data_IF_892887398802
#
_entry.id   IF_892887398802
#
_cell.length_a   1.000
_cell.length_b   1.000
_cell.length_c   1.000
_cell.angle_alpha   90.00
_cell.angle_beta   90.00
_cell.angle_gamma   90.00
#
_symmetry.space_group_name_H-M   'P 1'
#
loop_
_entity.id
_entity.type
_entity.pdbx_description
1 polymer ?
#
# COMPACT_ATOMS: atom_id res chain seq x y z
N UNK A 1 19.72 5.14 11.95
CA UNK A 1 17.98 5.59 11.62
C UNK A 1 17.65 5.34 10.10
N UNK A 2 17.56 4.23 9.81
CA UNK A 2 17.08 4.08 7.86
C UNK A 2 16.39 5.25 7.46
N UNK A 3 16.19 5.55 6.56
CA UNK A 3 15.24 6.09 5.90
C UNK A 3 13.85 5.34 5.98
N UNK A 4 13.77 4.03 5.70
CA UNK A 4 13.10 3.55 6.01
C UNK A 4 11.72 3.48 7.40
N UNK A 5 12.75 3.67 8.18
CA UNK A 5 12.01 3.80 9.55
C UNK A 5 11.90 4.83 9.79
N UNK A 6 12.51 6.03 9.15
CA UNK A 6 11.94 7.68 9.43
C UNK A 6 10.41 7.51 8.71
N UNK A 7 10.25 6.78 7.56
CA UNK A 7 8.80 6.98 6.45
C UNK A 7 8.27 6.28 7.79
N UNK A 8 8.26 4.82 8.42
CA UNK A 8 7.50 3.94 9.56
C UNK A 8 7.00 5.01 11.00
N UNK A 9 7.79 5.90 10.65
CA UNK A 9 8.12 6.68 11.94
C UNK A 9 6.66 8.19 11.78
N UNK A 10 6.80 8.45 10.51
CA UNK A 10 6.31 10.09 10.15
C UNK A 10 4.87 9.68 10.03
N UNK A 11 4.12 8.57 9.03
CA UNK A 11 3.15 8.48 8.92
C UNK A 11 1.99 9.46 8.25
N UNK A 12 0.99 9.85 8.35
CA UNK A 12 0.13 10.95 8.06
C UNK A 12 1.36 11.89 7.08
N UNK A 13 2.17 12.07 7.74
CA UNK A 13 2.96 13.58 7.10
C UNK A 13 3.88 13.19 5.99
N UNK A 14 4.03 11.98 5.47
CA UNK A 14 4.27 11.98 4.74
C UNK A 14 3.86 12.15 2.98
N UNK A 15 4.61 13.08 2.16
CA UNK A 15 4.70 13.15 1.03
C UNK A 15 3.79 12.73 0.07
N UNK A 16 3.02 12.78 -0.88
CA UNK A 16 2.88 12.23 -2.00
C UNK A 16 3.78 11.62 -2.76
N UNK A 17 5.16 12.42 -2.70
CA UNK A 17 6.11 11.36 -3.68
C UNK A 17 6.56 10.24 -2.66
N UNK A 18 7.11 10.79 -1.19
CA UNK A 18 7.28 10.11 -0.35
C UNK A 18 6.66 8.85 -0.51
N UNK A 19 5.29 9.11 0.09
CA UNK A 19 4.42 7.61 -0.44
C UNK A 19 4.60 6.97 -1.30
N UNK A 20 5.17 7.74 -2.62
CA UNK A 20 4.71 7.06 -3.72
C UNK A 20 6.28 6.02 -3.83
N UNK A 21 7.42 7.01 -3.26
CA UNK A 21 8.71 6.10 -3.28
C UNK A 21 8.82 4.51 -2.43
N UNK A 22 8.11 4.77 -1.12
CA UNK A 22 7.65 3.86 -0.76
C UNK A 22 6.69 2.62 -0.93
N UNK A 23 5.91 3.20 -1.49
CA UNK A 23 5.21 1.87 -2.92
C UNK A 23 5.98 1.55 -3.37
N UNK A 24 6.83 1.95 -4.45
CA UNK A 24 7.70 1.58 -4.95
C UNK A 24 9.37 0.83 -4.67
N UNK A 25 9.11 1.06 -3.25
CA UNK A 25 10.66 -0.06 -2.65
C UNK A 25 10.08 -0.96 -1.91
N UNK A 26 8.57 -1.22 -1.10
CA UNK A 26 8.02 -2.02 -0.65
C UNK A 26 7.63 -3.17 -1.81
N UNK A 27 7.03 -2.72 -2.67
CA UNK A 27 6.60 -3.98 -3.72
C UNK A 27 8.32 -4.49 -4.49
N UNK A 28 9.37 -3.45 -4.45
CA UNK A 28 10.77 -4.30 -5.25
C UNK A 28 11.08 -4.90 -3.75
N UNK A 29 11.29 -4.36 -2.69
CA UNK A 29 11.82 -5.75 -1.26
C UNK A 29 11.37 -6.62 -1.04
N UNK A 30 9.79 -6.43 -0.44
CA UNK A 30 9.05 -7.80 -0.35
C UNK A 30 8.60 -8.62 -1.68
N UNK A 31 8.93 -8.17 -3.00
CA UNK A 31 8.32 -8.88 -3.55
C UNK A 31 8.09 -10.03 -4.25
N UNK A 32 9.05 -11.07 -3.38
CA UNK A 32 8.76 -12.52 -3.36
C UNK A 32 7.59 -13.05 -1.91
N UNK A 33 7.88 -12.27 -0.57
CA UNK A 33 7.11 -12.58 0.22
C UNK A 33 5.29 -11.84 -0.39
N UNK A 34 5.54 -11.12 -1.12
CA UNK A 34 4.06 -10.90 -1.55
C UNK A 34 3.85 -11.77 -2.77
N UNK A 35 4.05 -12.44 -3.11
CA UNK A 35 3.86 -13.70 -3.99
C UNK A 35 3.59 -14.86 -3.13
N UNK A 36 4.23 -15.26 -2.48
CA UNK A 36 3.91 -16.16 -1.34
C UNK A 36 2.43 -15.51 -0.62
N UNK A 37 2.56 -14.98 0.32
CA UNK A 37 0.84 -13.90 0.72
C UNK A 37 -0.09 -13.63 -0.62
N UNK A 38 0.01 -13.82 -1.63
CA UNK A 38 -0.95 -13.90 -2.77
C UNK A 38 -1.34 -15.55 -2.97
N UNK A 39 -0.48 -16.27 -2.93
CA UNK A 39 -0.62 -17.79 -3.05
C UNK A 39 -1.56 -18.18 -1.97
N UNK A 40 -1.02 -17.99 -0.35
CA UNK A 40 -1.78 -18.20 0.65
C UNK A 40 -3.19 -17.38 0.62
N UNK A 41 -3.31 -16.52 0.09
CA UNK A 41 -4.49 -14.99 0.43
C UNK A 41 -5.05 -15.86 -0.63
N UNK A 42 -5.28 -16.56 -2.30
CA UNK A 42 -5.80 -16.99 -3.49
C UNK A 42 -6.72 -18.32 -2.59
N UNK A 43 -5.37 -19.38 -2.25
CA UNK A 43 -5.94 -20.75 -1.16
C UNK A 43 -6.76 -20.27 0.10
N UNK A 44 -7.06 -19.76 1.26
CA UNK A 44 -7.17 -19.77 2.44
C UNK A 44 -8.47 -18.74 1.98
N UNK A 45 -8.81 -17.53 1.50
CA UNK A 45 -9.75 -16.67 0.84
C UNK A 45 -9.51 -15.34 1.72
N UNK A 46 -8.58 -15.72 3.06
CA UNK A 46 -7.93 -14.32 4.11
C UNK A 46 -6.57 -14.28 4.28
N UNK A 47 -6.05 -13.66 4.58
CA UNK A 47 -5.02 -13.09 5.13
C UNK A 47 -4.34 -12.17 6.21
N UNK A 48 -3.68 -11.91 7.38
CA UNK A 48 -3.61 -10.91 8.32
C UNK A 48 -2.03 -11.09 7.93
N UNK A 49 -1.71 -9.61 7.93
CA UNK A 49 -0.21 -9.02 7.86
C UNK A 49 -0.13 -7.90 8.77
N UNK A 50 0.86 -7.24 9.34
CA UNK A 50 1.58 -6.41 10.13
C UNK A 50 2.82 -5.34 9.27
N UNK A 51 2.05 -4.30 9.89
CA UNK A 51 3.30 -3.12 9.48
C UNK A 51 3.19 -1.66 10.14
N UNK A 52 4.70 -1.24 10.52
CA UNK A 52 4.08 -0.18 11.51
C UNK A 52 3.20 -0.46 12.96
N UNK A 53 2.18 -0.06 13.58
CA UNK A 53 1.45 -0.14 14.41
C UNK A 53 0.08 -0.39 13.45
N UNK A 54 0.24 -0.93 12.35
CA UNK A 54 -1.17 -1.70 11.62
C UNK A 54 -1.20 -2.78 11.56
N UNK A 55 -2.27 -3.69 11.94
CA UNK A 55 -2.97 -5.06 11.55
C UNK A 55 -3.71 -4.58 10.36
N UNK A 56 -3.31 -5.60 8.85
CA UNK A 56 -4.11 -5.41 8.29
C UNK A 56 -4.69 -6.90 7.59
N UNK A 57 -6.04 -6.62 7.55
CA UNK A 57 -6.93 -7.78 7.30
C UNK A 57 -7.01 -7.70 5.64
N UNK A 58 -6.49 -8.86 4.88
CA UNK A 58 -7.03 -9.55 3.58
C UNK A 58 -8.13 -10.35 3.33
N UNK A 59 -9.07 -10.04 3.04
CA UNK A 59 -10.57 -10.75 2.54
C UNK A 59 -11.05 -11.12 0.53
N UNK A 60 -10.79 -12.67 0.73
CA UNK A 60 -11.71 -12.44 -0.92
C UNK A 60 -13.23 -13.15 -0.55
N UNK A 61 -13.80 -12.28 -1.68
CA UNK A 61 -15.13 -12.10 -1.70
C UNK A 61 -15.58 -12.69 -3.25
N UNK A 62 -15.47 -14.09 -3.80
CA UNK A 62 -15.50 -14.25 -4.38
C UNK A 62 -14.71 -13.65 -5.24
N UNK A 63 -15.01 -13.30 -6.29
CA UNK A 63 -13.33 -12.23 -7.27
C UNK A 63 -13.17 -10.89 -6.07
N UNK A 64 -13.58 -10.52 -5.32
CA UNK A 64 -13.30 -9.22 -5.01
C UNK A 64 -12.07 -9.27 -3.98
N UNK A 65 -11.14 -8.88 -4.02
CA UNK A 65 -10.33 -9.07 -2.68
C UNK A 65 -10.70 -7.44 -2.21
N UNK A 66 -10.65 -7.45 -0.84
CA UNK A 66 -10.40 -6.45 0.10
C UNK A 66 -9.68 -5.97 1.08
N UNK A 67 -9.30 -4.75 1.51
CA UNK A 67 -8.53 -4.95 2.84
C UNK A 67 -8.90 -3.64 3.95
N UNK A 68 -8.83 -4.17 5.11
CA UNK A 68 -9.01 -3.43 6.37
C UNK A 68 -7.68 -3.15 6.78
N UNK A 69 -8.08 -2.28 8.22
CA UNK A 69 -6.54 -2.35 8.97
C UNK A 69 -7.00 -1.46 10.25
N UNK A 70 -6.24 -1.88 11.23
CA UNK A 70 -6.64 -1.22 12.50
C UNK A 70 -5.01 -1.28 13.43
N UNK A 71 -4.56 -0.70 14.29
CA UNK A 71 -4.09 -0.49 15.05
C UNK A 71 -4.11 -1.63 15.91
N UNK A 72 -2.46 -1.95 16.40
CA UNK A 72 -2.37 -3.10 16.83
C UNK A 72 -3.22 -3.05 18.19
N UNK A 73 -3.90 -3.78 18.53
CA UNK A 73 -4.77 -3.99 19.95
C UNK A 73 -6.12 -3.10 19.95
N UNK A 74 -6.20 -3.15 18.60
CA UNK A 74 -7.60 -1.81 18.44
C UNK A 74 -8.54 -3.16 18.74
N UNK A 75 -9.72 -2.72 18.66
CA UNK A 75 -11.27 -3.61 18.70
C UNK A 75 -11.34 -4.03 17.96
N UNK A 76 -11.77 -2.85 16.81
CA UNK A 76 -12.49 -3.13 15.35
C UNK A 76 -11.38 -2.96 14.47
N UNK A 77 -11.72 -3.28 13.41
CA UNK A 77 -11.29 -2.71 12.07
C UNK A 77 -12.16 -1.95 11.89
N UNK A 78 -11.56 -0.88 10.84
CA UNK A 78 -11.90 -0.41 9.46
C UNK A 78 -13.08 -0.40 9.00
N UNK A 79 -13.71 0.19 8.11
CA UNK A 79 -14.84 0.01 7.33
C UNK A 79 -13.26 -0.45 5.84
N UNK A 80 -13.87 -1.32 5.15
CA UNK A 80 -13.17 -1.44 3.75
C UNK A 80 -12.46 0.06 3.07
N UNK A 81 -11.46 -0.28 3.13
CA UNK A 81 -10.62 0.97 2.70
C UNK A 81 -10.06 0.80 0.84
N UNK A 82 -9.99 -0.20 0.54
CA UNK A 82 -9.66 -0.26 -1.05
C UNK A 82 -10.07 -2.22 -1.30
N UNK A 83 -10.16 -2.24 -2.35
CA UNK A 83 -11.08 -3.51 -3.12
C UNK A 83 -10.21 -3.44 -4.49
N UNK A 84 -10.21 -4.66 -4.96
CA UNK A 84 -9.54 -4.78 -6.71
C UNK A 84 -10.41 -6.10 -6.80
N UNK A 85 -10.91 -6.43 -7.99
CA UNK A 85 -11.18 -7.43 -8.81
C UNK A 85 -10.03 -8.21 -9.24
N UNK A 86 -10.30 -9.69 -8.84
CA UNK A 86 -9.55 -10.59 -9.59
C UNK A 86 -9.79 -11.19 -11.02
N UNK A 87 -9.22 -11.38 -11.76
CA UNK A 87 -9.49 -12.04 -13.36
C UNK A 87 -9.40 -13.48 -13.24
N UNK A 88 -9.63 -14.15 -14.55
CA UNK A 88 -9.07 -16.07 -14.49
C UNK A 88 -7.85 -16.15 -14.08
N UNK A 89 -6.65 -15.05 -14.46
CA UNK A 89 -5.08 -15.64 -14.82
C UNK A 89 -4.62 -15.34 -13.61
N UNK A 90 -3.70 -16.49 -12.76
CA UNK A 90 -3.10 -16.52 -11.78
C UNK A 90 -1.93 -15.59 -12.00
N UNK A 91 -1.34 -15.86 -12.87
CA UNK A 91 -0.47 -14.70 -12.93
C UNK A 91 -0.45 -13.63 -12.95
N UNK A 92 -1.43 -12.95 -13.51
CA UNK A 92 -1.93 -11.55 -13.63
C UNK A 92 -2.72 -11.36 -12.32
N UNK A 93 -3.06 -12.73 -11.65
CA UNK A 93 -4.08 -11.88 -9.98
C UNK A 93 -2.70 -12.10 -9.22
N UNK A 94 -1.78 -12.28 -9.51
CA UNK A 94 -0.38 -12.31 -8.50
C UNK A 94 0.05 -11.25 -8.71
N UNK A 95 0.37 -10.65 -9.95
CA UNK A 95 0.81 -9.42 -10.16
C UNK A 95 0.15 -8.10 -9.43
N UNK A 96 -1.16 -8.35 -9.47
CA UNK A 96 -2.53 -7.55 -9.04
C UNK A 96 -2.59 -7.50 -8.00
N UNK A 97 -2.09 -8.65 -6.98
CA UNK A 97 -2.15 -8.67 -5.63
C UNK A 97 -0.90 -8.10 -4.67
N UNK A 98 0.38 -8.24 -5.74
CA UNK A 98 1.27 -7.28 -5.09
C UNK A 98 1.81 -6.10 -5.07
N UNK A 99 1.08 -5.75 -6.51
CA UNK A 99 0.82 -4.09 -6.32
C UNK A 99 -0.16 -4.08 -5.32
N UNK A 100 -1.17 -4.14 -4.75
CA UNK A 100 -2.74 -4.26 -4.14
C UNK A 100 -1.54 -4.63 -2.81
N UNK A 101 -1.05 -5.30 -2.30
CA UNK A 101 -0.11 -5.30 -0.93
C UNK A 101 0.91 -3.73 -0.82
N UNK A 102 1.32 -3.64 -1.30
CA UNK A 102 2.20 -2.57 -1.37
C UNK A 102 1.67 -1.17 -0.80
N UNK A 103 0.48 -1.41 -1.75
CA UNK A 103 -0.31 -0.12 -1.83
C UNK A 103 -1.17 0.21 -0.34
N UNK A 104 -1.60 -1.43 0.35
CA UNK A 104 -2.15 -1.38 1.32
C UNK A 104 -0.99 -1.18 2.31
N UNK A 105 -0.72 -1.43 2.55
CA UNK A 105 1.08 -1.30 3.56
C UNK A 105 0.98 0.24 3.76
N UNK A 106 1.50 1.19 2.27
CA UNK A 106 1.71 2.38 2.58
C UNK A 106 0.73 2.90 3.25
N UNK A 107 -0.57 2.47 2.92
CA UNK A 107 -1.82 3.21 3.67
C UNK A 107 -1.92 3.13 4.87
N UNK A 108 -1.70 1.44 5.53
CA UNK A 108 -1.17 1.29 7.00
C UNK A 108 -0.49 2.26 7.01
N UNK A 109 0.79 2.61 6.62
CA UNK A 109 2.12 3.33 7.13
C UNK A 109 1.29 4.95 7.58
N UNK A 110 0.70 5.46 6.41
CA UNK A 110 0.18 6.80 6.87
C UNK A 110 -0.54 6.87 8.07
N UNK A 111 -1.80 5.40 8.09
CA UNK A 111 -2.90 6.15 9.39
C UNK A 111 -2.28 5.68 10.86
N UNK A 112 -1.32 4.35 10.56
CA UNK A 112 -1.03 3.68 11.79
C UNK A 112 0.70 3.75 12.26
N UNK A 113 1.84 5.14 12.16
CA UNK A 113 3.12 4.85 12.23
C UNK A 113 3.11 4.00 13.40
N UNK A 114 4.81 3.71 13.65
CA UNK A 114 5.66 3.50 14.57
C UNK A 114 5.46 4.38 16.07
N UNK A 115 5.94 5.72 16.10
CA UNK A 115 6.37 6.47 16.55
C UNK A 115 4.84 7.69 16.37
N UNK A 116 3.42 7.76 16.80
CA UNK A 116 2.61 8.49 16.85
C UNK A 116 3.21 9.57 17.42
N UNK A 117 4.31 10.34 17.55
CA UNK A 117 4.93 11.58 17.93
C UNK A 117 3.73 12.69 18.01
N UNK A 118 3.31 12.77 17.60
CA UNK A 118 1.98 13.44 17.48
C UNK A 118 0.35 12.53 17.87
N UNK A 119 -0.47 13.18 19.05
CA UNK A 119 -1.63 12.36 19.24
C UNK A 119 -2.35 12.39 17.65
N UNK A 120 -2.98 11.44 16.98
CA UNK A 120 -3.32 11.47 16.16
C UNK A 120 -5.06 11.33 16.98
N UNK A 121 -5.91 12.43 16.35
CA UNK A 121 -7.37 12.94 16.66
C UNK A 121 -8.16 12.74 15.26
N UNK A 122 -7.34 11.60 14.20
CA UNK A 122 -7.76 12.27 12.87
C UNK A 122 -9.08 10.93 13.03
N UNK A 123 -10.39 11.49 13.09
CA UNK A 123 -11.30 10.61 12.92
C UNK A 123 -11.51 10.46 11.16
N UNK A 124 -10.80 9.41 10.92
CA UNK A 124 -10.84 8.32 9.44
C UNK A 124 -9.61 8.11 8.96
N UNK A 125 -9.65 7.20 8.02
CA UNK A 125 -8.40 7.01 7.03
C UNK A 125 -8.16 7.76 6.11
N UNK A 126 -7.01 8.25 5.99
CA UNK A 126 -6.03 9.27 5.04
C UNK A 126 -5.51 8.04 3.93
N UNK A 127 -6.12 8.04 3.00
CA UNK A 127 -5.39 7.36 1.58
C UNK A 127 -5.59 8.46 0.17
N UNK A 128 -4.45 7.88 -0.72
CA UNK A 128 -5.12 8.84 -1.85
C UNK A 128 -5.92 8.16 -2.87
N UNK A 129 -6.48 9.34 -3.50
CA UNK A 129 -7.99 8.51 -4.14
C UNK A 129 -7.82 7.75 -5.39
N UNK A 130 -6.87 7.73 -5.71
CA UNK A 130 -5.79 6.81 -6.66
C UNK A 130 -4.82 6.16 -6.10
N UNK A 131 -4.86 4.35 -6.68
CA UNK A 131 -3.66 3.83 -5.44
C UNK A 131 -2.36 4.01 -6.83
N UNK A 132 -1.25 4.04 -6.77
CA UNK A 132 -0.37 4.55 -7.54
C UNK A 132 0.06 3.89 -8.39
N UNK A 133 -0.34 1.78 -8.44
CA UNK A 133 -0.48 1.34 -9.48
C UNK A 133 -1.17 1.59 -10.97
N UNK A 134 -2.23 2.76 -10.09
CA UNK A 134 -3.36 3.27 -11.63
C UNK A 134 -2.80 4.22 -12.19
N UNK A 135 -3.48 4.19 -13.22
CA UNK A 135 -2.90 5.37 -14.65
C UNK A 135 -3.19 6.50 -13.87
N UNK A 136 -4.24 6.80 -13.29
CA UNK A 136 -5.60 7.94 -13.17
C UNK A 136 -4.58 8.69 -11.68
N UNK A 137 -3.61 7.83 -11.23
CA UNK A 137 -2.92 8.57 -10.14
C UNK A 137 -2.10 9.50 -11.52
N UNK A 138 -1.70 9.50 -12.12
CA UNK A 138 -0.61 10.15 -12.38
C UNK A 138 -1.38 11.49 -13.82
N UNK A 139 -2.39 10.89 -13.78
CA UNK A 139 -2.90 11.88 -14.98
C UNK A 139 -4.05 13.22 -14.37
N UNK A 140 -3.99 12.85 -12.46
CA UNK A 140 -5.42 13.04 -11.80
C UNK A 140 -6.58 12.81 -12.60
N UNK A 141 -6.70 11.46 -13.19
CA UNK A 141 -8.01 11.18 -13.27
C UNK A 141 -8.40 11.45 -14.95
N UNK A 142 -7.56 12.56 -15.75
CA UNK A 142 -7.67 13.39 -17.01
C UNK A 142 -7.32 11.96 -17.86
N UNK A 143 -7.52 10.70 -17.53
CA UNK A 143 -7.19 9.33 -18.56
C UNK A 143 -5.55 8.58 -18.69
N UNK A 144 -6.19 7.70 -19.15
CA UNK A 144 -4.55 6.14 -19.02
C UNK A 144 -3.56 6.88 -20.03
N UNK A 145 -3.83 7.23 -21.22
CA UNK A 145 -2.37 7.93 -21.79
C UNK A 145 -1.67 8.43 -21.47
N UNK A 146 -2.47 9.86 -20.65
CA UNK A 146 -1.72 10.62 -20.28
C UNK A 146 -0.74 10.13 -18.90
N UNK A 147 -1.74 9.13 -18.22
CA UNK A 147 -1.19 8.86 -16.69
C UNK A 147 -0.06 8.31 -17.33
N UNK A 148 0.29 7.14 -18.30
CA UNK A 148 1.12 6.59 -19.13
C UNK A 148 2.57 7.45 -19.35
N UNK A 149 2.25 8.75 -20.00
CA UNK A 149 2.99 9.64 -20.13
C UNK A 149 3.73 10.19 -18.61
N UNK A 150 3.07 10.73 -17.64
CA UNK A 150 3.17 11.55 -17.06
C UNK A 150 4.08 10.20 -16.06
N UNK A 151 3.82 8.82 -15.78
CA UNK A 151 4.42 7.96 -15.00
C UNK A 151 6.02 7.53 -15.49
N UNK A 152 6.23 8.04 -16.27
CA UNK A 152 7.58 7.65 -17.18
C UNK A 152 8.75 8.82 -16.78
N UNK A 153 8.18 9.81 -16.48
CA UNK A 153 8.57 11.31 -16.51
C UNK A 153 8.54 11.52 -14.54
N UNK A 154 7.88 10.67 -13.82
CA UNK A 154 7.58 10.84 -12.40
C UNK A 154 8.76 9.56 -11.99
N UNK A 155 10.03 9.60 -12.33
CA UNK A 155 10.62 8.54 -11.75
C UNK A 155 11.76 9.35 -10.85
N UNK A 156 11.07 9.88 -9.83
CA UNK A 156 12.33 10.74 -8.74
C UNK A 156 13.20 9.51 -7.76
N UNK A 157 13.89 9.04 -8.81
CA UNK A 157 15.21 8.24 -8.28
C UNK A 157 15.98 8.54 -7.15
N UNK A 158 15.75 9.76 -6.44
CA UNK A 158 16.69 10.07 -5.01
C UNK A 158 15.74 9.87 -4.36
N UNK A 159 14.33 9.83 -3.97
CA UNK A 159 14.04 9.08 -2.47
C UNK A 159 13.58 7.88 -2.36
N UNK A 160 13.89 7.01 -4.10
CA UNK A 160 13.98 5.72 -4.14
C UNK A 160 15.15 5.63 -3.86
N UNK A 161 16.43 6.01 -4.22
CA UNK A 161 17.46 5.89 -3.30
C UNK A 161 18.13 5.93 -2.14
N UNK A 162 17.88 6.69 -1.48
CA UNK A 162 17.36 6.85 0.04
C UNK A 162 17.33 5.96 0.68
N UNK A 163 15.52 5.52 0.18
CA UNK A 163 14.92 4.08 0.79
C UNK A 163 15.85 2.62 0.41
N UNK A 164 16.95 2.76 -0.50
CA UNK A 164 17.80 1.97 -0.64
C UNK A 164 19.01 2.05 -0.09
N UNK A 165 19.79 3.04 0.11
CA UNK A 165 20.44 3.11 1.22
C UNK A 165 20.65 2.74 2.25
N UNK A 166 21.30 1.73 3.61
CA UNK A 166 21.26 1.79 4.58
C UNK A 166 21.89 2.27 5.25
#
# INVERSE_FOLDING_TARGET
MSYFEECLATGLWLTPEQRQALYKYLLSEKSELYKESALLLLTRGSLSTQIANAEILYSINQSRVSFECRKIGGADFSQEIRNIELGRSLNRNIKKLKQFFSQCEVDAIGNFPVQAKIPQDVKGINISKFPFYDLDYYSDGKGKFLGLIRKWKAADKEILTKLRTL
#
